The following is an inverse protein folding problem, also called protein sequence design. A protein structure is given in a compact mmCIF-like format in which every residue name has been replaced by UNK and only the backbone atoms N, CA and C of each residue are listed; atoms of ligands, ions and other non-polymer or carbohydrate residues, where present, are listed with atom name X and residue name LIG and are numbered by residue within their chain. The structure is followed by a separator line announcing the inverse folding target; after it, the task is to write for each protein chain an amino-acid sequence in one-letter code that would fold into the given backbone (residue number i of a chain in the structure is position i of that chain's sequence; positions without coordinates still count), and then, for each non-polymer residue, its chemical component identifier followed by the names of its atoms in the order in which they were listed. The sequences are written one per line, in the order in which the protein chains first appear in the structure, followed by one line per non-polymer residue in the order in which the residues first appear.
data_IF_690479972087
#
_entry.id   IF_690479972087
#
_cell.length_a   1.000
_cell.length_b   1.000
_cell.length_c   1.000
_cell.angle_alpha   90.00
_cell.angle_beta   90.00
_cell.angle_gamma   90.00
#
_symmetry.space_group_name_H-M   'P 1'
#
loop_
_entity.id
_entity.type
_entity.pdbx_description
1 polymer ?
#
# COMPACT_ATOMS: atom_id res chain seq x y z
N UNK A 1 6.50 -23.86 -6.31
CA UNK A 1 4.89 -23.97 -5.51
C UNK A 1 4.10 -23.35 -6.19
N UNK A 2 3.09 -23.94 -6.29
CA UNK A 2 1.52 -23.14 -7.42
C UNK A 2 1.33 -22.47 -6.45
N UNK A 3 0.68 -21.16 -7.01
CA UNK A 3 0.07 -20.51 -6.49
C UNK A 3 -1.84 -20.40 -6.63
N UNK A 4 -2.74 -19.99 -5.95
CA UNK A 4 -4.13 -19.80 -6.14
C UNK A 4 -4.44 -18.75 -6.85
N UNK A 5 -4.68 -18.68 -8.36
CA UNK A 5 -5.07 -17.20 -8.78
C UNK A 5 -6.98 -17.53 -9.17
N UNK A 6 -7.74 -16.91 -8.46
CA UNK A 6 -8.96 -16.96 -8.53
C UNK A 6 -9.79 -16.35 -9.51
N UNK A 7 -10.80 -16.64 -10.73
CA UNK A 7 -11.42 -16.26 -11.70
C UNK A 7 -11.55 -14.43 -11.47
N UNK A 8 -12.60 -14.57 -10.51
CA UNK A 8 -12.33 -12.90 -10.22
C UNK A 8 -11.10 -12.43 -10.04
N UNK A 9 -10.39 -12.49 -9.47
CA UNK A 9 -8.57 -12.07 -9.16
C UNK A 9 -8.35 -11.97 -10.45
N UNK A 10 -8.56 -12.57 -11.80
CA UNK A 10 -7.76 -12.40 -13.25
C UNK A 10 -9.10 -11.43 -14.00
N UNK A 11 -9.70 -11.16 -13.62
CA UNK A 11 -10.58 -9.89 -13.90
C UNK A 11 -10.76 -8.68 -13.67
N UNK A 12 -10.56 -7.50 -14.51
CA UNK A 12 -10.86 -5.81 -13.78
C UNK A 12 -11.65 -6.07 -12.56
N UNK A 13 -10.73 -5.84 -11.77
CA UNK A 13 -12.06 -5.52 -10.10
C UNK A 13 -12.70 -4.36 -10.39
N UNK A 14 -14.07 -5.22 -10.27
CA UNK A 14 -15.17 -4.81 -9.76
C UNK A 14 -15.46 -3.61 -8.54
N UNK A 15 -16.24 -2.66 -8.79
CA UNK A 15 -15.79 -1.52 -7.69
C UNK A 15 -15.99 -1.87 -6.19
N UNK A 16 -14.20 -1.75 -5.54
CA UNK A 16 -14.21 -1.91 -4.45
C UNK A 16 -15.44 -0.97 -3.62
N UNK A 17 -16.52 -1.58 -2.64
CA UNK A 17 -17.00 -1.30 -1.38
C UNK A 17 -16.50 0.15 -0.83
N UNK A 18 -15.13 0.21 -0.26
CA UNK A 18 -13.76 0.99 0.09
C UNK A 18 -13.40 2.46 -0.38
N UNK A 19 -14.35 2.55 -1.72
CA UNK A 19 -13.48 3.56 -2.26
C UNK A 19 -15.02 4.41 -3.04
N UNK A 20 -14.82 5.53 -3.09
CA UNK A 20 -15.61 6.02 -3.96
C UNK A 20 -15.34 7.04 -5.30
N UNK A 21 -15.22 5.91 -6.43
CA UNK A 21 -14.62 6.42 -7.53
C UNK A 21 -15.06 7.73 -8.34
N UNK A 22 -14.40 8.75 -8.38
CA UNK A 22 -14.58 10.01 -9.28
C UNK A 22 -14.55 10.14 -10.72
N UNK A 23 -13.95 9.08 -11.21
CA UNK A 23 -13.56 9.46 -12.31
C UNK A 23 -12.73 7.62 -13.14
N UNK A 24 -13.15 7.52 -14.37
CA UNK A 24 -12.28 5.81 -14.90
C UNK A 24 -11.55 7.08 -15.75
N UNK A 25 -10.20 6.44 -16.21
CA UNK A 25 -9.05 6.72 -16.60
C UNK A 25 -8.46 6.19 -17.58
N UNK A 26 -9.74 5.51 -18.16
CA UNK A 26 -10.06 4.33 -19.11
C UNK A 26 -10.70 4.71 -20.59
N UNK A 27 -10.00 4.81 -21.55
CA UNK A 27 -10.97 4.77 -23.18
C UNK A 27 -11.87 4.34 -23.14
N UNK A 28 -13.03 5.44 -23.66
CA UNK A 28 -13.99 4.27 -24.06
C UNK A 28 -14.37 2.94 -24.80
N UNK A 29 -12.72 2.67 -25.68
CA UNK A 29 -12.26 1.33 -25.87
C UNK A 29 -12.04 0.37 -24.73
N UNK A 30 -11.19 0.67 -23.94
CA UNK A 30 -10.89 -0.10 -22.93
C UNK A 30 -12.09 -0.52 -22.03
N UNK A 31 -12.88 0.47 -21.77
CA UNK A 31 -14.22 0.17 -20.77
C UNK A 31 -15.35 -0.67 -21.75
N UNK A 32 -15.07 -0.83 -22.92
CA UNK A 32 -16.06 -1.92 -23.46
C UNK A 32 -15.44 -2.75 -23.79
N UNK A 33 -14.21 -3.37 -24.10
CA UNK A 33 -13.44 -4.41 -23.30
C UNK A 33 -13.38 -5.11 -22.11
N UNK A 34 -13.53 -4.46 -21.32
CA UNK A 34 -13.60 -4.79 -19.79
C UNK A 34 -14.79 -5.54 -19.66
N UNK A 35 -15.95 -4.57 -20.05
CA UNK A 35 -17.28 -4.61 -19.71
C UNK A 35 -17.68 -5.82 -20.12
N UNK A 36 -17.12 -6.70 -21.16
CA UNK A 36 -17.60 -7.59 -22.52
C UNK A 36 -17.20 -8.83 -21.17
N UNK A 37 -15.88 -8.44 -20.37
CA UNK A 37 -14.99 -9.98 -19.70
C UNK A 37 -15.73 -10.55 -18.92
N UNK A 38 -16.18 -12.09 -19.35
CA UNK A 38 -16.99 -13.00 -18.47
C UNK A 38 -15.65 -14.21 -17.78
N UNK A 39 -16.08 -14.61 -16.84
CA UNK A 39 -15.42 -16.43 -15.84
C UNK A 39 -14.99 -16.98 -18.16
N UNK A 40 -16.10 -17.44 -18.89
CA UNK A 40 -15.82 -18.09 -19.73
C UNK A 40 -14.76 -17.61 -20.40
N UNK A 41 -14.22 -15.95 -20.63
CA UNK A 41 -13.32 -15.74 -21.62
C UNK A 41 -11.79 -16.01 -21.18
N UNK A 42 -12.04 -16.29 -20.04
CA UNK A 42 -10.43 -16.44 -18.79
C UNK A 42 -9.53 -17.23 -19.95
N UNK A 43 -9.70 -18.41 -20.47
CA UNK A 43 -9.04 -19.29 -21.32
C UNK A 43 -8.70 -18.43 -22.45
N UNK A 44 -9.50 -17.43 -23.01
CA UNK A 44 -8.95 -16.95 -24.12
C UNK A 44 -8.10 -15.59 -24.14
N UNK A 45 -8.01 -15.16 -22.65
CA UNK A 45 -7.58 -14.04 -22.28
C UNK A 45 -6.24 -14.16 -21.61
N UNK A 46 -6.07 -15.50 -20.49
CA UNK A 46 -4.85 -16.14 -20.50
C UNK A 46 -4.68 -17.77 -20.90
N UNK A 47 -4.16 -17.72 -21.78
CA UNK A 47 -4.36 -19.10 -22.59
C UNK A 47 -2.77 -19.83 -21.98
N UNK A 48 -3.51 -21.09 -21.49
CA UNK A 48 -2.75 -22.14 -20.57
C UNK A 48 -1.30 -22.09 -21.40
N UNK A 49 0.01 -21.84 -20.67
CA UNK A 49 1.34 -21.65 -20.56
C UNK A 49 1.77 -20.54 -21.40
N UNK A 50 0.85 -19.52 -21.43
CA UNK A 50 1.47 -17.83 -21.13
C UNK A 50 1.95 -17.35 -19.78
N UNK A 51 2.65 -16.63 -20.14
CA UNK A 51 3.49 -15.85 -18.93
C UNK A 51 2.04 -14.93 -18.56
N UNK A 52 2.11 -14.66 -17.20
CA UNK A 52 1.05 -13.91 -16.42
C UNK A 52 1.92 -13.09 -15.25
N UNK A 53 1.78 -11.70 -15.08
CA UNK A 53 1.88 -10.64 -13.90
C UNK A 53 0.84 -11.31 -13.22
N UNK A 54 1.74 -11.89 -11.95
CA UNK A 54 0.66 -11.59 -10.74
C UNK A 54 1.49 -11.00 -9.48
N UNK A 55 0.39 -10.39 -8.40
CA UNK A 55 1.01 -10.09 -7.35
C UNK A 55 0.26 -11.25 -6.28
N UNK A 56 1.34 -11.52 -5.08
CA UNK A 56 1.00 -12.02 -3.96
C UNK A 56 -0.30 -11.35 -3.19
N UNK A 57 -0.93 -11.68 -2.51
CA UNK A 57 -1.88 -11.33 -1.86
C UNK A 57 -1.77 -12.07 -0.11
N UNK A 58 -1.62 -13.17 -0.60
CA UNK A 58 -2.06 -13.97 0.85
C UNK A 58 -0.87 -14.83 0.56
N UNK A 59 0.00 -14.84 2.02
CA UNK A 59 0.72 -16.24 2.14
C UNK A 59 0.13 -17.41 2.32
N UNK A 60 1.06 -18.47 2.07
CA UNK A 60 0.78 -19.73 2.65
C UNK A 60 0.02 -20.65 3.32
N UNK A 61 -0.85 -21.02 3.45
CA UNK A 61 -1.73 -21.18 5.07
C UNK A 61 -2.12 -22.54 5.05
N UNK A 62 -0.74 -23.39 6.14
CA UNK A 62 -1.35 -24.82 5.72
C UNK A 62 -0.61 -25.26 4.98
N UNK A 63 -1.93 -26.31 3.68
CA UNK A 63 -1.96 -26.72 2.91
C UNK A 63 -2.14 -26.07 1.62
N UNK A 64 -2.57 -24.60 1.86
CA UNK A 64 -3.02 -24.03 0.51
C UNK A 64 -1.93 -23.27 0.19
N UNK A 65 -2.24 -23.29 -1.37
CA UNK A 65 -0.87 -22.25 -2.01
C UNK A 65 -1.07 -20.70 -1.73
N UNK A 66 -0.20 -20.04 -1.67
CA UNK A 66 -0.26 -18.24 -1.84
C UNK A 66 -1.83 -17.83 -2.80
N UNK A 67 -2.51 -16.81 -2.09
CA UNK A 67 -3.38 -16.61 -3.03
C UNK A 67 -2.69 -15.18 -3.52
N UNK A 68 -3.10 -15.06 -5.28
CA UNK A 68 -2.60 -14.24 -6.23
C UNK A 68 -3.80 -13.40 -6.87
N UNK A 69 -3.59 -12.05 -7.76
CA UNK A 69 -4.45 -11.23 -8.27
C UNK A 69 -3.99 -10.97 -9.07
N UNK A 70 -4.06 -10.62 -10.71
CA UNK A 70 -3.32 -10.04 -11.71
C UNK A 70 -4.14 -8.36 -11.84
N UNK A 71 -4.82 -8.14 -10.53
CA UNK A 71 -4.98 -6.47 -10.18
C UNK A 71 -4.15 -5.86 -8.75
N UNK A 72 -2.63 -5.40 -9.76
CA UNK A 72 -1.73 -4.96 -9.38
C UNK A 72 -2.11 -3.72 -8.55
N UNK A 73 -1.53 -3.86 -7.65
CA UNK A 73 -1.57 -2.64 -6.63
C UNK A 73 -0.18 -2.26 -5.80
N UNK A 74 0.23 -1.03 -5.97
CA UNK A 74 1.20 -0.41 -5.35
C UNK A 74 0.72 0.46 -4.14
N UNK A 75 1.34 0.13 -3.31
CA UNK A 75 1.23 0.97 -2.42
C UNK A 75 2.08 2.07 -2.13
N UNK A 76 1.35 3.41 -1.92
CA UNK A 76 2.54 4.52 -1.54
C UNK A 76 2.26 4.99 -0.25
N UNK A 77 2.62 5.97 0.00
CA UNK A 77 1.75 6.54 1.45
C UNK A 77 0.31 7.29 1.36
N UNK A 78 0.33 8.06 0.52
CA UNK A 78 -1.37 8.66 0.03
C UNK A 78 -1.93 8.05 -0.76
N UNK A 79 -0.93 7.68 -1.60
CA UNK A 79 -2.25 7.32 -2.62
C UNK A 79 -1.40 5.51 -3.22
N UNK A 80 -2.86 4.83 -3.71
CA UNK A 80 -2.20 3.88 -4.17
C UNK A 80 -2.03 3.80 -5.97
N UNK A 81 -1.10 3.03 -6.70
CA UNK A 81 -1.32 3.21 -7.86
C UNK A 81 -1.78 1.58 -8.39
N UNK A 82 -2.65 1.79 -9.01
CA UNK A 82 -3.29 0.62 -10.21
C UNK A 82 -2.86 0.86 -11.41
N UNK A 83 -1.85 0.05 -12.03
CA UNK A 83 -1.64 0.04 -13.32
C UNK A 83 -2.59 -0.59 -14.58
N UNK A 84 -3.34 -1.46 -14.43
CA UNK A 84 -4.18 -1.93 -14.76
C UNK A 84 -5.87 -1.29 -14.82
N UNK A 85 -5.72 -0.62 -14.00
CA UNK A 85 -7.55 -0.33 -13.50
C UNK A 85 -7.20 1.30 -13.94
N UNK A 86 -8.35 1.69 -14.59
CA UNK A 86 -8.51 3.33 -14.61
C UNK A 86 -9.38 3.87 -13.56
N UNK A 87 -10.10 3.18 -12.74
CA UNK A 87 -10.49 3.54 -11.83
C UNK A 87 -9.51 4.61 -10.58
N UNK A 88 -10.19 6.05 -10.97
CA UNK A 88 -9.28 6.65 -9.63
C UNK A 88 -10.58 7.31 -8.09
N UNK A 89 -10.21 7.49 -7.17
CA UNK A 89 -11.29 7.65 -6.07
C UNK A 89 -10.46 7.83 -4.93
N UNK A 90 -11.20 7.89 -3.84
CA UNK A 90 -10.58 8.40 -2.21
C UNK A 90 -11.21 7.14 -1.67
N UNK A 91 -10.62 7.06 -0.95
CA UNK A 91 -10.95 6.16 0.50
C UNK A 91 -12.47 6.70 1.22
N UNK A 92 -12.93 5.65 1.45
CA UNK A 92 -14.36 5.96 2.14
C UNK A 92 -13.91 5.92 3.53
N UNK A 93 -13.31 5.50 4.55
CA UNK A 93 -12.65 5.79 5.62
C UNK A 93 -12.53 7.21 5.70
N UNK A 94 -12.28 8.42 5.26
CA UNK A 94 -12.49 9.71 5.58
C UNK A 94 -13.78 10.09 5.56
N UNK A 95 -13.84 10.03 6.81
CA UNK A 95 -15.44 10.11 7.52
C UNK A 95 -16.18 11.69 6.38
N UNK A 96 -14.93 12.53 6.87
CA UNK A 96 -15.56 14.25 6.72
C UNK A 96 -15.98 14.82 5.31
N UNK A 97 -17.16 14.74 4.49
CA UNK A 97 -17.61 15.15 3.10
C UNK A 97 -16.67 16.10 2.61
N UNK A 98 -16.02 17.31 3.54
CA UNK A 98 -15.82 18.45 2.65
C UNK A 98 -14.29 18.23 2.62
N UNK A 99 -13.72 17.22 3.33
CA UNK A 99 -12.14 16.76 3.15
C UNK A 99 -12.12 15.62 2.11
N UNK A 100 -13.03 14.87 1.82
CA UNK A 100 -13.50 13.93 0.68
C UNK A 100 -13.21 14.78 -0.66
N UNK A 101 -14.31 15.53 -0.74
CA UNK A 101 -14.65 16.59 -1.90
C UNK A 101 -13.38 17.51 -2.22
N UNK A 102 -12.83 17.40 -1.36
CA UNK A 102 -11.26 18.55 -1.44
C UNK A 102 -10.39 17.71 -2.03
N UNK A 103 -10.27 16.38 -1.39
CA UNK A 103 -9.07 15.46 -2.28
C UNK A 103 -9.71 14.88 -3.44
N UNK A 104 -11.02 14.84 -4.05
CA UNK A 104 -11.26 14.67 -5.38
C UNK A 104 -11.08 15.59 -6.27
N UNK A 105 -10.68 16.92 -5.89
CA UNK A 105 -9.94 18.03 -6.54
C UNK A 105 -8.93 18.06 -6.60
N UNK A 106 -7.96 17.54 -6.09
CA UNK A 106 -6.65 17.03 -5.56
C UNK A 106 -6.60 16.33 -6.58
N UNK A 107 -7.39 15.03 -6.74
CA UNK A 107 -6.75 14.29 -7.56
C UNK A 107 -7.42 14.06 -8.99
N UNK A 108 -8.16 15.11 -9.17
CA UNK A 108 -8.66 15.78 -10.64
C UNK A 108 -7.02 16.49 -11.41
N UNK A 109 -6.54 17.08 -10.65
CA UNK A 109 -5.45 17.72 -10.80
C UNK A 109 -4.65 16.90 -11.23
N UNK A 110 -4.11 15.50 -10.82
CA UNK A 110 -3.36 14.83 -11.01
C UNK A 110 -3.16 14.11 -12.61
N UNK A 111 -1.85 14.40 -13.04
CA UNK A 111 -2.14 14.07 -13.96
C UNK A 111 -1.26 12.29 -14.81
N UNK A 112 -2.43 11.61 -14.60
CA UNK A 112 -2.48 10.10 -14.25
C UNK A 112 -2.00 9.58 -15.64
N UNK A 113 -1.62 8.54 -15.50
CA UNK A 113 -1.33 8.09 -17.61
C UNK A 113 -2.53 6.98 -17.71
N UNK A 114 -2.76 7.31 -18.79
CA UNK A 114 -4.07 6.41 -19.43
C UNK A 114 -3.73 5.17 -19.08
N UNK A 115 -5.52 4.55 -18.72
CA UNK A 115 -5.20 3.09 -18.24
C UNK A 115 -4.98 2.78 -16.43
N UNK A 116 -4.26 3.63 -16.58
CA UNK A 116 -3.74 3.69 -14.76
C UNK A 116 -5.01 4.45 -14.00
N UNK A 117 -5.15 3.77 -12.81
CA UNK A 117 -5.96 4.26 -11.51
C UNK A 117 -4.88 4.99 -10.57
N UNK A 118 -5.51 5.16 -9.64
CA UNK A 118 -5.18 5.94 -8.62
C UNK A 118 -6.26 5.80 -7.07
N UNK A 119 -5.97 5.50 -6.41
CA UNK A 119 -6.61 6.15 -4.92
C UNK A 119 -5.97 6.11 -4.02
N UNK A 120 -6.94 7.62 -3.20
CA UNK A 120 -6.16 8.31 -2.60
C UNK A 120 -6.71 7.75 -0.66
N UNK A 121 -5.66 7.55 -0.05
CA UNK A 121 -5.64 6.80 1.06
C UNK A 121 -5.56 7.60 2.54
N UNK A 122 -6.27 7.05 3.75
CA UNK A 122 -6.89 7.60 4.36
C UNK A 122 -5.42 8.59 4.99
N UNK A 123 -3.92 8.19 5.02
CA UNK A 123 -3.14 9.14 5.01
C UNK A 123 -2.99 10.56 4.17
N UNK A 124 -3.65 10.36 3.48
CA UNK A 124 -3.61 11.46 2.49
C UNK A 124 -4.62 12.33 3.58
N UNK A 125 -5.69 12.40 4.26
CA UNK A 125 -6.29 13.46 5.16
C UNK A 125 -5.59 14.59 5.13
N UNK A 126 -6.08 15.83 5.00
CA UNK A 126 -5.25 17.10 5.60
C UNK A 126 -4.22 17.80 5.29
N UNK A 127 -3.73 16.72 4.28
CA UNK A 127 -2.38 17.04 3.09
C UNK A 127 -2.69 17.95 1.77
N UNK A 128 -1.90 18.43 1.54
CA UNK A 128 -1.86 19.28 0.19
C UNK A 128 -1.34 18.83 -0.94
N UNK A 129 -1.54 18.94 -2.22
CA UNK A 129 -1.68 18.68 -3.31
C UNK A 129 -0.13 18.25 -3.91
N UNK A 130 0.90 18.73 -3.47
CA UNK A 130 2.06 18.52 -3.55
C UNK A 130 2.80 16.92 -3.48
N UNK A 131 1.80 17.00 -2.12
CA UNK A 131 2.50 15.53 -1.42
C UNK A 131 2.15 14.48 -2.13
N UNK A 132 0.40 14.09 -3.20
CA UNK A 132 0.42 13.70 -3.81
C UNK A 132 0.62 13.69 -5.29
N UNK A 133 1.42 14.55 -5.86
CA UNK A 133 2.21 14.86 -6.64
C UNK A 133 3.25 14.25 -6.52
N UNK A 134 4.20 14.46 -5.24
CA UNK A 134 5.65 13.41 -4.95
C UNK A 134 5.26 12.31 -5.07
N UNK A 135 4.27 11.52 -4.58
CA UNK A 135 4.23 10.14 -4.13
C UNK A 135 3.80 9.65 -5.57
N UNK A 136 2.97 10.00 -6.28
CA UNK A 136 2.53 9.59 -7.67
C UNK A 136 3.44 9.38 -8.59
N UNK A 137 4.80 10.29 -8.33
CA UNK A 137 5.93 10.16 -9.47
C UNK A 137 7.12 8.77 -8.71
N UNK A 138 6.98 9.06 -7.39
CA UNK A 138 7.84 7.72 -6.73
C UNK A 138 6.99 6.50 -7.17
N UNK A 139 5.55 6.34 -7.44
CA UNK A 139 5.10 5.01 -7.88
C UNK A 139 5.11 5.03 -9.07
N UNK A 140 5.11 5.66 -10.19
CA UNK A 140 4.94 5.35 -11.55
C UNK A 140 6.72 5.16 -11.70
N UNK A 141 7.46 5.80 -11.29
CA UNK A 141 8.90 4.89 -11.59
C UNK A 141 9.37 3.50 -11.01
N UNK A 142 8.47 3.33 -9.87
CA UNK A 142 8.61 2.08 -9.43
C UNK A 142 7.59 1.19 -10.19
N UNK A 143 6.53 1.64 -10.66
CA UNK A 143 5.99 0.40 -11.66
C UNK A 143 6.99 0.39 -13.28
N UNK A 144 7.83 1.72 -13.59
CA UNK A 144 8.13 1.54 -15.01
C UNK A 144 9.70 1.23 -14.60
N UNK A 145 10.08 0.35 -13.34
CA UNK A 145 11.41 -0.31 -13.00
C UNK A 145 10.65 -1.26 -12.95
N UNK A 146 9.73 -2.31 -12.76
CA UNK A 146 9.15 -3.02 -12.98
C UNK A 146 8.88 -3.49 -14.20
N UNK A 147 8.01 -2.67 -15.37
CA UNK A 147 7.91 -2.77 -17.23
C UNK A 147 9.30 -3.20 -17.37
N UNK A 148 10.48 -2.57 -17.18
CA UNK A 148 11.68 -2.91 -17.87
C UNK A 148 12.45 -3.96 -17.44
N UNK A 149 12.20 -4.77 -16.19
CA UNK A 149 12.27 -6.24 -15.71
C UNK A 149 12.00 -6.81 -16.04
N UNK A 150 10.39 -6.86 -16.45
CA UNK A 150 9.70 -7.81 -17.35
C UNK A 150 10.22 -7.59 -18.76
N UNK A 151 10.29 -6.47 -19.47
CA UNK A 151 10.77 -6.68 -21.05
C UNK A 151 12.43 -7.35 -21.14
N UNK A 152 12.98 -7.15 -19.88
CA UNK A 152 14.62 -7.26 -20.00
C UNK A 152 14.62 -8.98 -20.03
N UNK A 153 13.68 -9.83 -19.53
CA UNK A 153 13.87 -10.86 -18.66
C UNK A 153 13.52 -11.90 -19.72
N UNK A 154 13.93 -13.08 -20.17
CA UNK A 154 13.48 -14.36 -20.71
C UNK A 154 13.32 -14.92 -20.28
N UNK A 155 13.17 -15.02 -18.10
CA UNK A 155 13.02 -15.90 -17.55
C UNK A 155 12.02 -16.30 -16.43
N UNK A 156 11.08 -17.66 -16.93
CA UNK A 156 9.82 -17.86 -16.62
C UNK A 156 9.09 -17.72 -15.68
N UNK A 157 9.62 -17.01 -14.70
CA UNK A 157 9.45 -17.24 -13.17
C UNK A 157 10.43 -16.01 -12.53
N UNK A 158 10.22 -15.45 -12.62
CA UNK A 158 11.21 -13.82 -12.32
C UNK A 158 10.06 -12.87 -10.98
N UNK A 159 11.06 -12.43 -10.05
CA UNK A 159 10.52 -11.51 -9.13
C UNK A 159 10.75 -10.21 -9.32
N UNK A 160 9.72 -9.55 -9.42
CA UNK A 160 9.29 -8.35 -9.96
C UNK A 160 9.45 -7.63 -8.97
N UNK A 161 9.07 -7.35 -7.99
CA UNK A 161 9.33 -6.77 -6.50
C UNK A 161 8.86 -7.10 -5.61
N UNK A 162 9.19 -6.98 -4.76
CA UNK A 162 8.97 -7.46 -3.75
C UNK A 162 8.16 -5.99 -2.48
N UNK A 163 7.35 -5.86 -1.70
CA UNK A 163 7.31 -4.88 -0.71
C UNK A 163 8.03 -5.29 0.22
N UNK A 164 7.98 -3.68 0.67
CA UNK A 164 9.52 -3.43 1.65
C UNK A 164 9.10 -3.86 3.00
N UNK A 165 10.33 -4.44 3.61
CA UNK A 165 9.92 -4.76 5.31
C UNK A 165 9.00 -3.65 5.82
N UNK A 166 9.19 -4.37 7.12
CA UNK A 166 8.43 -3.73 8.00
C UNK A 166 8.88 -2.02 8.15
N UNK A 167 10.52 -1.82 8.65
CA UNK A 167 11.03 -0.66 9.07
C UNK A 167 10.52 0.02 7.71
N UNK A 168 10.74 -0.14 6.76
CA UNK A 168 10.34 1.00 4.83
C UNK A 168 9.42 1.22 4.96
N UNK A 169 8.06 0.29 5.52
CA UNK A 169 6.43 0.31 5.70
C UNK A 169 6.36 1.44 7.07
N UNK A 170 6.72 1.41 8.00
CA UNK A 170 6.50 1.74 8.96
C UNK A 170 7.09 3.34 8.74
N UNK A 171 8.32 3.47 7.84
CA UNK A 171 8.53 5.00 7.93
C UNK A 171 7.64 5.32 6.79
N UNK A 172 7.24 4.45 5.80
CA UNK A 172 6.67 5.42 4.57
C UNK A 172 5.07 5.72 5.39
N UNK A 173 4.80 4.95 5.96
CA UNK A 173 3.18 5.16 6.67
C UNK A 173 3.08 5.95 7.89
N UNK A 174 4.15 5.92 8.51
CA UNK A 174 4.17 6.97 9.75
C UNK A 174 5.21 8.03 10.10
N UNK A 175 5.32 8.17 8.87
CA UNK A 175 6.77 9.25 8.91
C UNK A 175 5.82 10.54 9.13
N UNK A 176 5.35 11.59 10.10
CA UNK A 176 4.88 12.74 10.04
C UNK A 176 5.50 14.07 10.26
N UNK A 177 4.89 15.25 9.72
CA UNK A 177 5.53 16.27 10.36
C UNK A 177 6.04 16.24 11.49
N UNK A 178 4.65 16.32 12.34
CA UNK A 178 4.42 16.04 14.08
C UNK A 178 5.57 14.96 14.69
N UNK A 179 5.97 14.00 13.63
CA UNK A 179 7.51 13.24 14.40
C UNK A 179 8.66 14.09 14.92
N UNK A 180 8.56 14.14 16.12
CA UNK A 180 9.98 14.83 16.50
C UNK A 180 10.96 13.65 16.70
N UNK A 181 11.09 12.55 17.11
CA UNK A 181 12.42 11.45 17.25
C UNK A 181 11.55 10.27 16.64
N UNK A 182 12.96 9.78 15.78
CA UNK A 182 12.72 8.68 15.20
C UNK A 182 14.35 7.97 16.38
N UNK A 183 13.61 7.13 17.22
CA UNK A 183 15.09 6.47 17.77
C UNK A 183 15.06 4.90 17.21
N UNK A 184 16.37 4.43 16.95
CA UNK A 184 16.51 3.10 16.63
C UNK A 184 17.46 2.65 17.25
N UNK A 185 17.33 1.43 17.79
CA UNK A 185 18.17 0.64 18.67
C UNK A 185 19.53 -0.52 17.91
N UNK A 186 19.30 -0.44 16.52
CA UNK A 186 20.16 -1.51 15.84
C UNK A 186 21.08 -0.48 14.69
N UNK A 187 21.88 -0.57 14.76
CA UNK A 187 23.11 0.31 13.63
C UNK A 187 23.04 0.41 12.07
N UNK A 188 22.81 -1.22 12.40
CA UNK A 188 22.25 -1.12 10.61
C UNK A 188 20.55 -0.65 10.19
N UNK A 189 19.68 -1.24 11.44
CA UNK A 189 18.47 -0.95 10.54
C UNK A 189 18.52 0.88 11.23
N UNK A 190 19.41 1.45 11.49
CA UNK A 190 19.22 2.94 11.85
C UNK A 190 19.77 3.16 10.23
N UNK A 191 20.67 2.78 9.66
CA UNK A 191 21.38 3.40 8.43
C UNK A 191 20.06 3.34 6.81
N UNK A 192 19.42 2.15 7.46
CA UNK A 192 18.36 2.39 6.54
C UNK A 192 17.37 2.91 6.87
N UNK A 193 16.70 3.24 8.03
CA UNK A 193 15.83 4.62 8.61
C UNK A 193 16.23 6.24 8.06
N UNK A 194 17.85 6.32 8.06
CA UNK A 194 17.93 7.77 8.11
C UNK A 194 18.01 7.97 6.35
N UNK A 195 18.49 6.52 5.23
CA UNK A 195 18.32 6.83 3.89
C UNK A 195 16.83 7.43 3.47
N UNK A 196 15.88 6.10 3.92
CA UNK A 196 14.19 6.38 3.87
C UNK A 196 13.88 7.54 4.36
N UNK A 197 14.27 8.24 5.27
CA UNK A 197 14.19 9.31 5.49
C UNK A 197 14.21 10.67 4.77
N UNK A 198 15.53 10.58 4.64
CA UNK A 198 16.29 11.39 3.95
C UNK A 198 15.65 11.27 2.73
N UNK A 199 14.95 10.33 1.85
CA UNK A 199 14.02 10.48 0.06
C UNK A 199 12.95 10.55 0.91
N UNK A 200 12.33 10.58 1.71
CA UNK A 200 10.94 11.68 1.95
C UNK A 200 10.94 12.56 2.16
N UNK A 201 11.74 12.86 3.28
CA UNK A 201 11.63 13.84 3.66
C UNK A 201 13.44 14.35 4.53
N UNK A 202 14.00 14.66 3.72
CA UNK A 202 15.37 15.41 3.63
C UNK A 202 15.41 16.57 5.01
N UNK A 203 14.65 17.35 5.27
CA UNK A 203 14.60 18.34 6.48
C UNK A 203 14.15 17.13 8.03
N UNK A 204 14.16 16.16 8.16
CA UNK A 204 13.80 15.38 9.15
C UNK A 204 14.67 14.15 9.16
N UNK A 205 15.75 14.23 8.33
CA UNK A 205 17.28 13.56 8.61
C UNK A 205 17.27 13.62 10.02
N UNK A 206 17.67 14.47 10.73
CA UNK A 206 18.31 14.84 12.00
C UNK A 206 17.16 14.73 12.77
N UNK A 207 15.75 14.15 12.42
CA UNK A 207 15.25 13.57 13.59
C UNK A 207 15.79 11.98 13.74
N UNK A 208 16.37 11.03 13.03
CA UNK A 208 16.35 10.00 13.56
C UNK A 208 17.90 9.83 14.33
N UNK A 209 17.77 9.25 15.25
CA UNK A 209 18.92 9.24 16.37
C UNK A 209 18.93 7.50 16.80
N UNK A 210 20.09 7.15 17.04
CA UNK A 210 20.57 6.13 16.86
C UNK A 210 20.61 5.83 18.67
N UNK A 211 19.94 4.91 18.78
CA UNK A 211 19.68 4.33 20.47
C UNK A 211 20.46 3.74 21.04
N UNK A 212 21.43 4.32 22.77
CA UNK A 212 22.29 4.12 23.09
C UNK A 212 22.41 3.77 24.40
N UNK A 213 21.12 4.09 24.86
CA UNK A 213 20.80 3.69 25.76
C UNK A 213 20.79 1.95 26.62
N UNK A 214 21.70 1.83 27.68
CA UNK A 214 21.38 0.05 28.19
C UNK A 214 20.07 -0.39 28.56
N UNK A 215 19.09 0.58 28.80
CA UNK A 215 17.96 0.16 28.88
C UNK A 215 16.88 -0.07 27.59
N UNK A 216 16.60 -1.68 27.38
CA UNK A 216 15.89 -1.54 26.19
C UNK A 216 14.79 -0.01 25.89
N UNK A 217 14.51 0.29 24.70
CA UNK A 217 13.95 1.23 24.04
C UNK A 217 12.26 1.40 24.31
N UNK A 218 11.77 0.36 24.20
CA UNK A 218 10.39 -0.02 24.94
C UNK A 218 10.24 -0.02 25.71
N UNK A 219 10.83 -0.36 26.93
CA UNK A 219 11.23 -0.41 28.57
C UNK A 219 11.25 1.38 28.78
N UNK A 220 12.50 1.76 28.18
CA UNK A 220 12.47 3.25 28.49
C UNK A 220 11.30 3.77 28.57
N UNK A 221 10.48 3.70 27.79
CA UNK A 221 8.77 4.37 27.27
C UNK A 221 8.26 3.86 27.73
N UNK A 222 7.66 3.15 28.72
CA UNK A 222 7.04 1.84 29.02
C UNK A 222 6.16 1.57 27.65
N UNK A 223 6.63 1.11 27.07
CA UNK A 223 5.81 0.89 25.64
C UNK A 223 5.48 -0.65 26.27
N UNK A 224 6.70 -1.40 26.42
CA UNK A 224 6.99 -3.09 26.78
C UNK A 224 5.38 -3.84 27.88
N UNK A 225 5.24 -2.62 28.93
CA UNK A 225 4.14 -3.12 29.45
C UNK A 225 3.12 -2.66 29.23
N UNK A 226 2.72 -1.64 28.62
CA UNK A 226 1.50 -1.28 27.47
C UNK A 226 1.34 -2.70 26.28
N UNK A 227 2.15 -3.03 26.10
CA UNK A 227 2.02 -4.42 24.84
C UNK A 227 1.55 -5.32 25.79
N UNK A 228 2.22 -5.57 27.12
CA UNK A 228 1.83 -6.89 27.83
C UNK A 228 0.07 -6.49 28.04
N UNK A 229 0.01 -5.12 28.67
CA UNK A 229 -1.54 -5.30 29.00
C UNK A 229 -2.71 -5.49 27.78
N UNK A 230 -1.94 -5.37 26.24
CA UNK A 230 -3.08 -5.38 25.36
C UNK A 230 -3.33 -7.29 25.38
N UNK A 231 -2.81 -8.08 26.00
CA UNK A 231 -2.89 -9.69 26.07
C UNK A 231 -3.69 -9.90 26.81
N UNK A 232 -3.91 -9.12 28.15
CA UNK A 232 -5.09 -9.56 29.13
C UNK A 232 -6.14 -9.36 28.95
N UNK A 233 -6.47 -10.61 29.34
CA UNK A 233 -8.62 -10.98 28.88
C UNK A 233 -9.31 -9.41 29.58
N UNK A 234 -9.00 -8.54 30.69
CA UNK A 234 -9.65 -7.77 30.87
C UNK A 234 -8.39 -6.58 30.80
N UNK A 235 -9.02 -5.19 30.25
CA UNK A 235 -8.18 -4.16 30.19
C UNK A 235 -8.70 -3.08 30.56
N UNK A 236 -8.21 -2.47 31.70
CA UNK A 236 -8.65 -1.15 32.79
C UNK A 236 -8.52 -0.23 31.69
N UNK A 237 -9.38 0.96 31.46
CA UNK A 237 -9.87 1.92 31.15
C UNK A 237 -9.60 3.26 32.01
N UNK A 238 -8.75 4.28 31.85
CA UNK A 238 -8.70 5.57 32.32
C UNK A 238 -10.34 6.15 32.84
N UNK A 239 -10.67 6.09 32.32
CA UNK A 239 -12.19 6.39 32.89
C UNK A 239 -12.77 5.20 34.26
N UNK A 240 -12.49 4.29 34.57
CA UNK A 240 -12.84 3.44 35.83
C UNK A 240 -13.15 2.38 35.18
N UNK A 241 -13.70 2.08 33.92
CA UNK A 241 -14.17 1.07 33.57
C UNK A 241 -13.55 -0.15 32.93
N UNK A 242 -13.72 -1.38 31.93
CA UNK A 242 -12.78 -2.28 31.78
C UNK A 242 -13.31 -2.97 30.63
N UNK A 243 -12.36 -3.07 29.89
CA UNK A 243 -12.71 -3.88 28.22
C UNK A 243 -12.43 -5.30 28.57
N UNK A 244 -13.01 -6.49 28.57
CA UNK A 244 -13.09 -7.90 28.55
C UNK A 244 -13.16 -8.64 26.90
N UNK A 245 -11.83 -8.86 26.59
CA UNK A 245 -11.76 -9.29 25.05
C UNK A 245 -11.80 -11.11 25.41
N UNK A 246 -12.81 -11.58 25.04
CA UNK A 246 -12.99 -13.11 24.79
C UNK A 246 -13.02 -13.73 23.43
N UNK A 247 -12.73 -15.17 23.31
CA UNK A 247 -12.21 -15.56 21.66
C UNK A 247 -13.88 -15.75 21.55
#
# INVERSE_FOLDING_TARGET
KNAFLHYWDMLPAANDSQVEFIRDNESAEQKQRKARYQAKDIPTLFPAGSDIVIQVVKDTIGTKGPRSTTNIALPGRFLVLMPFSGACGVSRKIEDNAERERLKDILRSLTIPEGMGVIIRTAGEGKQARWFVRDLHMLLRRWQSIVEKINKSDQKALLLYTEPGLIERTVRDFLTEEVDRILVDNPEDFKIVQDLVTEISPRSRSRVELYHDPIPVFERYNIERQIEQLFQRRVPLPSGGEIVIDE
#
